data_IF_709005085982
#
_entry.id   IF_709005085982
#
_cell.length_a   1.000
_cell.length_b   1.000
_cell.length_c   1.000
_cell.angle_alpha   90.00
_cell.angle_beta   90.00
_cell.angle_gamma   90.00
#
_symmetry.space_group_name_H-M   'P 1'
#
loop_
_entity.id
_entity.type
_entity.pdbx_description
1 polymer ?
#
# COMPACT_ATOMS: atom_id res chain seq x y z
N UNK A 1 -6.98 -16.63 -17.46
CA UNK A 1 -6.59 -15.62 -18.23
C UNK A 1 -7.74 -14.94 -19.53
N UNK A 2 -8.95 -14.09 -19.31
CA UNK A 2 -10.08 -13.71 -19.83
C UNK A 2 -9.59 -12.09 -20.49
N UNK A 3 -9.38 -12.02 -21.75
CA UNK A 3 -8.39 -10.70 -22.12
C UNK A 3 -9.54 -10.15 -22.23
N UNK A 4 -10.63 -9.79 -21.75
CA UNK A 4 -12.06 -8.90 -21.78
C UNK A 4 -12.26 -8.30 -21.51
N UNK A 5 -11.47 -8.32 -19.98
CA UNK A 5 -11.18 -7.26 -18.88
C UNK A 5 -9.97 -6.32 -19.03
N UNK A 6 -9.49 -5.27 -19.77
CA UNK A 6 -8.68 -4.27 -19.88
C UNK A 6 -8.66 -3.85 -18.08
N UNK A 7 -7.28 -3.86 -17.73
CA UNK A 7 -6.88 -3.37 -17.22
C UNK A 7 -7.89 -1.51 -16.96
N UNK A 8 -9.22 -1.34 -16.28
CA UNK A 8 -9.33 0.10 -16.38
C UNK A 8 -8.14 0.91 -16.22
N UNK A 9 -7.75 1.88 -17.30
CA UNK A 9 -6.71 2.87 -17.48
C UNK A 9 -6.77 3.67 -16.35
N UNK A 10 -5.94 3.27 -15.23
CA UNK A 10 -5.68 3.67 -14.07
C UNK A 10 -5.72 5.40 -13.90
N UNK A 11 -4.92 5.69 -14.82
CA UNK A 11 -5.05 6.90 -15.45
C UNK A 11 -5.89 8.12 -15.68
N UNK A 12 -7.56 7.13 -15.65
CA UNK A 12 -8.31 8.01 -15.50
C UNK A 12 -9.07 8.43 -14.34
N UNK A 13 -8.83 7.48 -13.35
CA UNK A 13 -8.97 7.36 -11.86
C UNK A 13 -8.42 7.94 -10.98
N UNK A 14 -6.89 8.45 -11.51
CA UNK A 14 -6.40 9.32 -10.74
C UNK A 14 -6.56 10.97 -11.75
N UNK A 15 -6.93 11.13 -12.67
CA UNK A 15 -7.18 12.52 -12.83
C UNK A 15 -9.09 12.82 -12.78
N UNK A 16 -9.97 11.87 -12.23
CA UNK A 16 -10.77 11.97 -11.44
C UNK A 16 -11.15 12.37 -10.20
N UNK A 17 -10.39 11.47 -9.68
CA UNK A 17 -9.58 11.93 -8.37
C UNK A 17 -9.23 13.40 -7.90
N UNK A 18 -8.25 13.22 -8.98
CA UNK A 18 -7.22 15.12 -8.79
C UNK A 18 -8.23 16.50 -8.74
N UNK A 19 -9.34 15.94 -10.18
CA UNK A 19 -10.11 16.67 -10.37
C UNK A 19 -11.69 16.99 -9.15
N UNK A 20 -11.86 16.31 -8.84
CA UNK A 20 -12.91 15.87 -7.79
C UNK A 20 -11.99 16.80 -6.57
N UNK A 21 -11.12 16.60 -5.84
CA UNK A 21 -10.67 17.09 -4.59
C UNK A 21 -9.95 18.50 -4.72
N UNK A 22 -9.46 18.69 -6.10
CA UNK A 22 -9.51 20.64 -6.44
C UNK A 22 -10.40 21.24 -6.20
N UNK A 23 -12.03 20.66 -6.55
CA UNK A 23 -12.77 21.47 -6.48
C UNK A 23 -13.06 22.08 -5.56
N UNK A 24 -13.64 23.04 -5.62
CA UNK A 24 -13.91 24.72 -4.94
C UNK A 24 -14.66 24.22 -3.40
N UNK A 25 -15.82 23.89 -3.32
CA UNK A 25 -16.44 23.23 -2.46
C UNK A 25 -16.20 22.12 -1.94
N UNK A 26 -15.43 20.84 -2.28
CA UNK A 26 -14.79 19.92 -1.90
C UNK A 26 -13.83 20.35 -0.70
N UNK A 27 -13.06 21.00 -1.55
CA UNK A 27 -12.03 22.08 -0.17
C UNK A 27 -12.42 22.37 0.70
N UNK A 28 -13.72 23.28 0.63
CA UNK A 28 -14.28 24.44 1.68
C UNK A 28 -15.21 23.21 2.64
N UNK A 29 -15.70 21.93 2.09
CA UNK A 29 -15.95 21.10 2.95
C UNK A 29 -15.36 20.23 3.86
N UNK A 30 -13.94 19.91 3.53
CA UNK A 30 -12.59 19.61 3.96
C UNK A 30 -11.64 20.40 4.78
N UNK A 31 -12.08 21.56 4.32
CA UNK A 31 -11.62 22.51 5.25
C UNK A 31 -10.36 23.07 5.05
N UNK A 32 -9.87 22.55 3.60
CA UNK A 32 -8.62 23.11 3.15
C UNK A 32 -8.41 23.90 2.32
N UNK A 33 -9.59 24.58 1.38
CA UNK A 33 -9.37 26.12 1.34
C UNK A 33 -8.64 27.62 1.52
N UNK A 34 -8.22 27.40 2.52
CA UNK A 34 -6.91 28.25 2.68
C UNK A 34 -5.20 27.75 1.58
N UNK A 35 -5.54 25.98 2.55
CA UNK A 35 -4.43 25.38 1.47
C UNK A 35 -4.01 25.25 0.05
N UNK A 36 -5.60 24.79 -0.57
CA UNK A 36 -5.70 24.86 -1.64
C UNK A 36 -5.78 25.76 -2.81
N UNK A 37 -4.10 26.40 -2.85
CA UNK A 37 -4.15 27.58 -3.59
C UNK A 37 -3.84 27.15 -4.92
N UNK A 38 -3.70 28.40 -6.29
CA UNK A 38 -3.52 28.21 -7.61
C UNK A 38 -1.92 27.35 -7.83
N UNK A 39 -1.23 27.22 -6.59
CA UNK A 39 -0.08 26.97 -6.84
C UNK A 39 0.55 25.59 -5.70
N UNK A 40 -0.60 25.27 -4.96
CA UNK A 40 -1.14 24.08 -4.51
C UNK A 40 -1.98 23.26 -4.20
N UNK A 41 -2.25 22.46 -5.40
CA UNK A 41 -3.07 21.94 -6.11
C UNK A 41 -3.23 20.77 -5.15
N UNK A 42 -4.32 19.69 -4.78
CA UNK A 42 -4.26 17.92 -4.41
C UNK A 42 -3.31 17.38 -5.86
N UNK A 43 -2.74 16.34 -5.26
CA UNK A 43 -2.04 15.30 -6.65
C UNK A 43 -1.88 14.15 -5.77
N UNK A 44 -2.78 13.80 -6.56
CA UNK A 44 -2.68 11.61 -6.61
C UNK A 44 -0.97 11.38 -6.11
N UNK A 45 0.04 11.72 -6.86
CA UNK A 45 1.26 11.69 -5.99
C UNK A 45 2.03 12.19 -6.42
N UNK A 46 3.24 12.58 -5.66
CA UNK A 46 3.96 13.72 -5.56
C UNK A 46 5.78 12.43 -5.66
N UNK A 47 6.01 13.53 -7.09
CA UNK A 47 7.47 12.54 -7.60
C UNK A 47 8.77 13.43 -6.43
N UNK A 48 8.45 14.76 -6.12
CA UNK A 48 9.75 15.01 -5.23
C UNK A 48 9.97 13.90 -4.33
N UNK A 49 8.45 13.98 -3.69
CA UNK A 49 8.96 12.76 -2.47
C UNK A 49 9.42 11.55 -2.73
N UNK A 50 8.71 10.95 -3.90
CA UNK A 50 9.42 9.40 -4.12
C UNK A 50 10.76 9.73 -4.74
N UNK A 51 11.21 10.51 -5.31
CA UNK A 51 12.60 10.86 -6.07
C UNK A 51 13.81 10.43 -4.94
N UNK A 52 13.06 11.06 -3.36
CA UNK A 52 14.09 11.37 -2.11
C UNK A 52 13.81 9.95 -1.61
N UNK A 53 12.76 9.27 -1.71
CA UNK A 53 12.76 7.59 -0.80
C UNK A 53 13.53 6.68 -1.50
N UNK A 54 13.63 6.90 -2.67
CA UNK A 54 14.25 5.60 -3.81
C UNK A 54 15.30 5.14 -3.05
N UNK A 55 16.11 5.63 -2.27
CA UNK A 55 17.36 4.82 -1.48
C UNK A 55 16.75 4.15 -0.24
N UNK A 56 15.71 4.40 0.16
CA UNK A 56 14.67 4.29 1.62
C UNK A 56 14.39 2.95 0.84
N UNK A 57 13.73 2.91 -0.19
CA UNK A 57 12.08 2.01 -0.88
C UNK A 57 13.85 0.49 -0.95
N UNK A 58 14.41 0.39 -1.15
CA UNK A 58 15.14 -0.79 -1.06
C UNK A 58 15.91 -1.79 0.42
N UNK A 59 15.64 -0.79 1.10
CA UNK A 59 16.17 -1.81 2.43
C UNK A 59 14.77 -2.61 3.12
N UNK A 60 14.98 -3.95 3.54
CA UNK A 60 14.22 -4.90 3.81
C UNK A 60 13.94 -3.98 5.63
N UNK A 61 12.61 -3.93 5.31
CA UNK A 61 12.28 -4.01 6.77
C UNK A 61 11.81 -5.22 7.65
N UNK A 62 11.51 -6.37 6.93
CA UNK A 62 10.65 -7.59 7.65
C UNK A 62 11.42 -7.92 9.02
N UNK A 63 12.56 -7.62 8.98
CA UNK A 63 12.66 -7.74 10.88
C UNK A 63 12.41 -6.86 11.50
N UNK A 64 11.31 -6.01 11.71
CA UNK A 64 10.58 -5.12 12.18
C UNK A 64 9.46 -5.95 12.79
N UNK A 65 8.94 -7.17 11.54
CA UNK A 65 7.49 -7.52 12.18
C UNK A 65 8.13 -8.22 13.14
N UNK A 66 9.64 -9.78 13.16
CA UNK A 66 9.76 -10.68 13.99
C UNK A 66 9.65 -9.77 15.70
N UNK A 67 10.14 -8.15 15.81
CA UNK A 67 9.93 -7.59 16.72
C UNK A 67 8.58 -7.25 17.19
N UNK A 68 7.59 -6.95 16.32
CA UNK A 68 6.43 -6.56 17.02
C UNK A 68 5.86 -7.85 17.63
N UNK A 69 5.81 -8.51 16.89
CA UNK A 69 4.85 -10.38 17.08
C UNK A 69 5.76 -10.72 18.31
N UNK A 70 6.93 -10.80 18.79
CA UNK A 70 7.78 -10.90 19.90
C UNK A 70 6.55 -10.29 21.39
N UNK A 71 6.76 -8.71 20.78
CA UNK A 71 6.18 -8.20 21.49
C UNK A 71 4.49 -8.56 21.78
N UNK A 72 3.85 -9.53 21.28
CA UNK A 72 2.74 -9.53 21.42
C UNK A 72 1.56 -9.16 20.58
N UNK A 73 1.90 -8.07 19.38
CA UNK A 73 0.89 -7.73 18.60
C UNK A 73 0.22 -8.26 17.51
N UNK A 74 -0.73 -8.13 17.42
CA UNK A 74 -1.47 -8.88 16.38
C UNK A 74 -1.34 -7.96 14.86
N UNK A 75 -1.05 -9.11 14.22
CA UNK A 75 -0.33 -8.38 12.93
C UNK A 75 -1.25 -8.88 11.93
N UNK A 76 -2.44 -8.34 11.33
CA UNK A 76 -3.22 -9.08 9.63
C UNK A 76 -2.43 -8.52 8.40
N UNK A 77 -1.79 -9.47 7.50
CA UNK A 77 -1.30 -9.19 6.24
C UNK A 77 -2.94 -9.54 5.69
N UNK A 78 -2.50 -8.87 4.27
CA UNK A 78 -3.83 -9.34 3.35
C UNK A 78 -3.63 -9.00 2.27
N UNK A 79 -3.77 -9.53 1.03
CA UNK A 79 -3.17 -9.07 -0.33
C UNK A 79 -4.09 -9.54 -1.47
N UNK A 80 -3.88 -8.91 -2.25
CA UNK A 80 -4.98 -8.94 -3.66
C UNK A 80 -4.85 -10.00 -4.62
N UNK A 81 -4.94 -11.25 -4.76
CA UNK A 81 -4.64 -12.42 -5.80
C UNK A 81 -4.31 -12.11 -6.57
N UNK A 82 -4.82 -11.10 -7.39
CA UNK A 82 -4.04 -10.53 -8.87
C UNK A 82 -3.24 -9.08 -9.18
N UNK A 83 -3.10 -9.33 -7.97
CA UNK A 83 -1.47 -7.99 -7.50
C UNK A 83 -0.51 -8.83 -7.94
N UNK A 84 0.27 -7.87 -9.08
CA UNK A 84 1.53 -8.44 -9.57
C UNK A 84 2.42 -7.78 -8.97
N UNK A 85 2.02 -6.32 -8.74
CA UNK A 85 3.48 -5.53 -8.29
C UNK A 85 4.10 -6.27 -6.72
N UNK A 86 3.32 -5.97 -5.62
CA UNK A 86 2.93 -7.08 -4.53
C UNK A 86 2.04 -7.61 -4.25
N UNK A 87 2.66 -8.96 -4.68
CA UNK A 87 1.24 -10.24 -4.98
C UNK A 87 1.62 -11.06 -4.05
N UNK A 88 0.82 -11.96 -3.93
CA UNK A 88 0.44 -13.56 -2.93
C UNK A 88 1.52 -14.03 -3.00
N UNK A 89 2.69 -14.59 -3.73
CA UNK A 89 3.54 -15.05 -3.91
C UNK A 89 4.64 -14.90 -2.95
N UNK A 90 5.01 -13.37 -3.33
CA UNK A 90 6.73 -12.44 -2.71
C UNK A 90 5.60 -12.32 -1.12
N UNK A 91 4.70 -12.16 -0.79
CA UNK A 91 4.19 -11.74 0.60
C UNK A 91 4.10 -13.06 1.06
N UNK A 92 4.11 -14.15 0.89
CA UNK A 92 4.05 -15.76 1.50
C UNK A 92 5.58 -15.96 1.40
N UNK A 93 6.33 -15.91 0.52
CA UNK A 93 8.26 -15.62 0.61
C UNK A 93 8.34 -15.71 1.91
N UNK A 94 8.32 -13.80 1.91
CA UNK A 94 8.89 -13.20 3.13
C UNK A 94 8.25 -14.08 4.50
N UNK A 95 7.28 -14.20 4.82
CA UNK A 95 6.47 -14.62 5.59
C UNK A 95 7.11 -15.88 6.29
N UNK A 96 7.22 -16.45 5.17
CA UNK A 96 7.56 -17.84 5.58
C UNK A 96 9.56 -17.86 6.41
N UNK A 97 10.03 -16.29 6.16
CA UNK A 97 11.26 -15.97 6.46
C UNK A 97 10.91 -15.50 8.05
N UNK A 98 9.93 -15.02 8.73
CA UNK A 98 9.93 -14.92 9.65
C UNK A 98 10.37 -15.54 10.95
N UNK A 99 10.95 -14.46 12.04
CA UNK A 99 11.46 -15.46 12.75
C UNK A 99 10.86 -14.90 13.93
N UNK A 100 9.72 -15.42 14.46
CA UNK A 100 9.16 -15.51 15.80
C UNK A 100 8.47 -16.87 16.01
N UNK A 101 8.38 -16.52 17.54
CA UNK A 101 8.26 -18.31 18.89
C UNK A 101 6.76 -19.18 18.33
N UNK A 102 5.91 -18.56 17.48
CA UNK A 102 5.03 -19.42 16.97
C UNK A 102 4.41 -19.81 15.60
N UNK A 103 5.69 -19.74 14.73
CA UNK A 103 6.31 -20.18 13.78
C UNK A 103 5.94 -21.27 13.41
N UNK A 104 6.22 -22.46 14.16
CA UNK A 104 5.75 -23.78 14.23
C UNK A 104 4.08 -23.76 13.68
N UNK A 105 3.48 -23.21 14.90
CA UNK A 105 2.03 -23.61 14.95
C UNK A 105 1.11 -22.60 13.78
N UNK A 106 2.08 -21.61 13.26
CA UNK A 106 1.53 -20.84 12.23
C UNK A 106 1.43 -21.87 10.89
N UNK A 107 2.85 -22.41 10.65
CA UNK A 107 2.34 -23.19 9.19
C UNK A 107 1.91 -24.51 9.77
N UNK A 108 1.18 -24.84 10.69
CA UNK A 108 0.56 -26.15 11.49
C UNK A 108 -0.72 -26.25 10.81
N UNK A 109 -1.32 -25.04 10.77
CA UNK A 109 -2.94 -24.68 10.54
C UNK A 109 -2.83 -24.87 9.21
N UNK A 110 -3.96 -25.91 9.05
CA UNK A 110 -4.71 -26.08 7.55
C UNK A 110 -5.26 -25.11 6.86
N UNK A 111 -5.83 -23.84 7.51
CA UNK A 111 -5.84 -22.67 6.58
C UNK A 111 -4.44 -21.65 6.59
N UNK A 112 -3.27 -21.74 7.31
CA UNK A 112 -2.03 -21.64 6.94
C UNK A 112 -2.24 -21.84 5.50
N UNK A 113 -1.59 -20.62 4.63
CA UNK A 113 -1.55 -21.20 3.04
C UNK A 113 0.25 -20.89 3.37
#
# INVERSE_FOLDING_TARGET
>A
YDARYPATDSSTQEADLEEYLNDPEVCDQLHVSELSTKERKYAYKNHTVYDNLLSDGMKSYTSLYDKLLEQGLPILLFVGNLDRIDGPVGVQEWMNELQWQYMPDFHSDPGSI
#
